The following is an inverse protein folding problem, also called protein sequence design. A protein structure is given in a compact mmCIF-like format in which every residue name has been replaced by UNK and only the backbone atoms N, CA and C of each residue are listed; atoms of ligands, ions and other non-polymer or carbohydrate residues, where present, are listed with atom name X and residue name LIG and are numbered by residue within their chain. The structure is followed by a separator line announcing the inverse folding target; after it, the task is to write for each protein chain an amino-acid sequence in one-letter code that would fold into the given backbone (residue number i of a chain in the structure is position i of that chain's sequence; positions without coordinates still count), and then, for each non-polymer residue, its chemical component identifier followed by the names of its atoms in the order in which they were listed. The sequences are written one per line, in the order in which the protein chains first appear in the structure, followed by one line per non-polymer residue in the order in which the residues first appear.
data_IF_082770038868
#
_entry.id   IF_082770038868
#
_cell.length_a   1.000
_cell.length_b   1.000
_cell.length_c   1.000
_cell.angle_alpha   90.00
_cell.angle_beta   90.00
_cell.angle_gamma   90.00
#
_symmetry.space_group_name_H-M   'P 1'
#
loop_
_entity.id
_entity.type
_entity.pdbx_description
1 polymer ?
#
# COMPACT_ATOMS: atom_id res chain seq x y z
N UNK A 1 -23.30 25.40 -23.08
CA UNK A 1 -21.63 25.41 -22.20
C UNK A 1 -22.66 25.87 -20.84
N UNK A 2 -22.36 24.48 -19.87
CA UNK A 2 -22.85 25.03 -18.94
C UNK A 2 -22.97 23.42 -18.18
N UNK A 3 -21.98 22.93 -16.95
CA UNK A 3 -21.48 22.08 -16.11
C UNK A 3 -20.68 21.51 -17.07
N UNK A 4 -19.27 21.19 -17.05
CA UNK A 4 -18.67 20.25 -17.00
C UNK A 4 -18.32 20.06 -15.39
N UNK A 5 -19.46 19.42 -15.34
CA UNK A 5 -19.57 18.61 -13.49
C UNK A 5 -17.86 17.79 -13.57
N UNK A 6 -17.08 18.54 -12.34
CA UNK A 6 -15.85 17.63 -12.18
C UNK A 6 -16.01 16.05 -11.72
N UNK A 7 -16.07 15.36 -12.98
CA UNK A 7 -16.24 14.15 -12.78
C UNK A 7 -15.19 13.65 -12.85
N UNK A 8 -14.46 13.21 -11.55
CA UNK A 8 -13.20 12.64 -10.90
C UNK A 8 -13.01 11.57 -11.87
N UNK A 9 -12.17 11.72 -12.78
CA UNK A 9 -11.75 10.47 -13.59
C UNK A 9 -11.42 9.11 -12.92
N UNK A 10 -12.13 8.24 -13.15
CA UNK A 10 -12.03 6.79 -12.03
C UNK A 10 -10.52 6.18 -12.41
N UNK A 11 -10.40 6.76 -13.58
CA UNK A 11 -8.81 5.83 -13.77
C UNK A 11 -8.06 6.98 -12.85
N UNK A 12 -7.93 8.31 -13.03
CA UNK A 12 -7.34 9.27 -12.42
C UNK A 12 -6.84 8.70 -10.49
N UNK A 13 -8.44 8.55 -9.78
CA UNK A 13 -8.72 7.60 -8.27
C UNK A 13 -7.47 6.94 -8.54
N UNK A 14 -7.60 5.92 -9.53
CA UNK A 14 -7.39 4.62 -9.34
C UNK A 14 -5.57 4.62 -9.05
N UNK A 15 -5.09 5.49 -10.22
CA UNK A 15 -3.70 5.72 -9.92
C UNK A 15 -3.24 6.52 -8.64
N UNK A 16 -4.41 7.18 -8.76
CA UNK A 16 -3.57 8.43 -7.31
C UNK A 16 -3.79 7.07 -5.69
N UNK A 17 -4.68 6.32 -5.72
CA UNK A 17 -5.08 5.08 -4.81
C UNK A 17 -3.68 4.14 -5.01
N UNK A 18 -3.51 3.79 -5.90
CA UNK A 18 -2.35 2.85 -5.94
C UNK A 18 -0.84 3.77 -5.61
N UNK A 19 -0.69 4.71 -6.04
CA UNK A 19 0.36 5.54 -5.77
C UNK A 19 -0.04 6.15 -4.39
N UNK A 20 -1.10 6.30 -3.78
CA UNK A 20 -0.68 6.56 -1.92
C UNK A 20 -0.48 5.24 -1.38
N UNK A 21 -0.99 3.41 -1.95
CA UNK A 21 -0.14 2.83 -1.40
C UNK A 21 1.18 2.20 -1.39
N UNK A 22 1.84 3.02 -2.29
CA UNK A 22 2.81 2.86 -2.71
C UNK A 22 4.15 4.33 -1.64
N UNK A 23 3.24 5.16 -1.88
CA UNK A 23 4.11 6.60 -0.40
C UNK A 23 3.89 5.49 0.88
N UNK A 24 2.70 5.15 0.94
CA UNK A 24 2.71 4.58 2.82
C UNK A 24 3.39 3.34 3.00
N UNK A 25 3.86 2.54 1.82
CA UNK A 25 5.26 1.85 1.94
C UNK A 25 6.27 2.04 1.90
N UNK A 26 6.81 3.30 1.66
CA UNK A 26 8.06 3.93 1.21
C UNK A 26 8.00 5.20 2.06
N UNK A 27 7.65 6.10 2.07
CA UNK A 27 7.87 7.55 2.39
C UNK A 27 6.82 8.31 3.47
N UNK A 28 5.87 8.21 3.13
CA UNK A 28 4.32 9.01 3.88
C UNK A 28 3.97 7.49 5.21
N UNK A 29 4.17 6.69 5.63
CA UNK A 29 3.56 6.01 6.41
C UNK A 29 2.53 6.32 6.74
N UNK A 30 1.08 5.82 7.33
CA UNK A 30 0.07 6.21 8.12
C UNK A 30 -0.23 7.21 7.34
N UNK A 31 -0.16 8.33 6.90
CA UNK A 31 -0.60 9.62 6.30
C UNK A 31 -1.37 9.29 4.75
N UNK A 32 -0.96 8.49 4.27
CA UNK A 32 -1.20 7.93 3.02
C UNK A 32 -2.26 7.10 3.30
N UNK A 33 -2.35 6.19 4.00
CA UNK A 33 -3.14 4.91 4.52
C UNK A 33 -4.60 5.78 4.72
N UNK A 34 -4.57 6.78 5.93
CA UNK A 34 -5.46 7.46 6.24
C UNK A 34 -6.18 8.34 4.90
N UNK A 35 -5.19 8.60 4.16
CA UNK A 35 -5.97 9.32 2.80
C UNK A 35 -7.17 8.33 2.19
N UNK A 36 -6.32 6.73 1.56
CA UNK A 36 -6.83 6.03 0.78
C UNK A 36 -8.14 5.17 1.72
N UNK A 37 -7.98 6.00 3.03
CA UNK A 37 -9.39 5.28 3.93
C UNK A 37 -10.35 6.23 3.95
N UNK A 38 -10.24 7.49 3.74
CA UNK A 38 -10.93 8.64 3.39
C UNK A 38 -11.56 8.65 1.98
N UNK A 39 -10.89 8.21 1.17
CA UNK A 39 -11.11 8.34 0.03
C UNK A 39 -12.33 7.29 -0.35
N UNK A 40 -11.81 5.94 0.42
CA UNK A 40 -12.48 4.79 0.08
C UNK A 40 -14.38 4.77 0.93
N UNK A 41 -14.74 5.93 1.51
CA UNK A 41 -15.61 6.71 1.74
C UNK A 41 -16.60 7.08 0.51
N UNK A 42 -15.95 7.44 -0.20
CA UNK A 42 -16.55 8.62 -1.29
C UNK A 42 -16.73 8.00 -2.63
N UNK A 43 -15.99 6.81 -2.60
CA UNK A 43 -15.96 5.60 -4.05
C UNK A 43 -17.29 4.88 -4.23
N UNK A 44 -17.52 4.79 -5.75
CA UNK A 44 -18.89 4.50 -6.32
C UNK A 44 -18.61 2.81 -6.11
N UNK A 45 -19.69 2.17 -5.85
CA UNK A 45 -19.78 0.77 -6.05
C UNK A 45 -18.87 -0.05 -6.51
N UNK A 46 -19.05 0.24 -7.63
CA UNK A 46 -18.44 -0.67 -8.53
C UNK A 46 -16.91 -0.24 -10.08
N UNK A 47 -16.23 1.32 -9.11
CA UNK A 47 -15.57 1.54 -9.74
C UNK A 47 -14.11 1.45 -9.90
N UNK A 48 -13.96 0.98 -11.03
CA UNK A 48 -12.05 0.58 -10.63
C UNK A 48 -10.99 1.91 -9.57
N UNK A 49 -11.67 2.61 -9.33
CA UNK A 49 -11.28 3.34 -8.01
C UNK A 49 -10.95 2.54 -6.68
N UNK A 50 -12.30 2.51 -6.38
CA UNK A 50 -12.67 1.35 -5.30
C UNK A 50 -11.93 0.14 -5.52
N UNK A 51 -11.53 -0.51 -6.67
CA UNK A 51 -11.00 -1.27 -6.64
C UNK A 51 -9.34 -1.28 -6.30
N UNK A 52 -8.97 -0.50 -6.72
CA UNK A 52 -7.21 0.02 -6.37
C UNK A 52 -7.42 0.69 -4.83
N UNK A 53 -8.46 1.24 -4.22
CA UNK A 53 -8.57 1.56 -2.86
C UNK A 53 -7.98 0.61 -2.12
N UNK A 54 -9.48 -0.95 -2.12
CA UNK A 54 -9.10 -1.71 -1.30
C UNK A 54 -7.97 -2.56 -1.30
N UNK A 55 -7.40 -2.84 -2.35
CA UNK A 55 -6.49 -3.36 -2.78
C UNK A 55 -4.53 -3.09 -2.35
N UNK A 56 -4.80 -1.05 -2.35
CA UNK A 56 -3.74 -1.10 -1.37
C UNK A 56 -3.88 -0.71 0.05
N UNK A 57 -5.40 -0.61 0.68
CA UNK A 57 -6.06 -1.27 2.09
C UNK A 57 -5.08 -2.17 2.14
N UNK A 58 -5.61 -3.26 1.40
CA UNK A 58 -5.00 -4.88 1.91
C UNK A 58 -3.25 -4.96 1.76
N UNK A 59 -2.48 -4.73 0.94
CA UNK A 59 -1.42 -4.58 0.81
C UNK A 59 -0.39 -3.54 1.84
N UNK A 60 -1.22 -2.54 2.30
CA UNK A 60 -0.79 -1.88 3.71
C UNK A 60 -0.60 -2.67 4.57
N UNK A 61 -1.93 -2.73 5.19
CA UNK A 61 -2.17 -3.93 6.45
C UNK A 61 -1.60 -4.59 6.36
N UNK A 62 -1.50 -5.67 5.49
CA UNK A 62 -0.54 -6.86 5.07
C UNK A 62 0.92 -6.48 5.79
N UNK A 63 1.56 -5.53 5.02
CA UNK A 63 2.62 -5.07 5.55
C UNK A 63 2.86 -4.07 6.98
N UNK A 64 1.38 -3.79 7.44
CA UNK A 64 1.57 -3.45 9.20
C UNK A 64 1.86 -4.68 10.28
N UNK A 65 0.73 -5.55 9.99
CA UNK A 65 1.36 -7.02 10.49
C UNK A 65 2.18 -7.84 10.00
N UNK A 66 3.12 -8.11 8.83
CA UNK A 66 4.92 -8.37 9.03
C UNK A 66 5.39 -7.00 9.99
N UNK A 67 5.28 -5.94 9.59
CA UNK A 67 6.15 -5.05 10.46
C UNK A 67 6.17 -5.41 12.50
N UNK A 68 5.00 -5.82 12.57
CA UNK A 68 4.64 -5.97 13.66
C UNK A 68 5.47 -7.58 14.03
N UNK A 69 5.55 -8.61 12.93
CA UNK A 69 5.93 -9.73 13.24
C UNK A 69 7.34 -9.61 13.35
N UNK A 70 7.73 -8.99 12.49
CA UNK A 70 9.48 -8.90 12.45
C UNK A 70 9.55 -8.08 14.05
N UNK A 71 8.95 -7.18 14.31
CA UNK A 71 9.06 -6.37 15.55
C UNK A 71 9.13 -7.45 16.99
N UNK A 72 8.33 -7.84 16.89
CA UNK A 72 7.86 -9.37 17.58
C UNK A 72 9.10 -10.69 17.61
N UNK A 73 10.03 -10.93 16.64
CA UNK A 73 10.59 -11.61 15.84
C UNK A 73 12.12 -11.06 16.62
N UNK A 74 12.06 -9.57 16.63
CA UNK A 74 13.09 -8.93 17.40
C UNK A 74 13.77 -9.02 18.69
N UNK A 75 12.04 -8.93 19.88
CA UNK A 75 12.43 -9.46 20.93
C UNK A 75 12.55 -10.81 21.64
N UNK A 76 12.29 -11.81 20.73
CA UNK A 76 12.45 -12.78 20.47
C UNK A 76 14.01 -13.98 20.63
N UNK A 77 14.50 -13.08 19.46
CA UNK A 77 15.68 -13.04 18.87
C UNK A 77 17.12 -13.07 19.95
N UNK A 78 16.80 -12.59 21.12
CA UNK A 78 17.76 -11.70 21.94
C UNK A 78 17.93 -10.28 21.96
N UNK A 79 17.07 -9.55 21.47
CA UNK A 79 16.16 -8.19 21.75
C UNK A 79 17.77 -7.26 21.00
N UNK A 80 17.84 -5.84 21.60
CA UNK A 80 18.30 -5.10 20.86
C UNK A 80 19.79 -4.68 20.88
N UNK A 81 20.16 -5.68 21.56
CA UNK A 81 21.75 -5.65 21.98
C UNK A 81 22.79 -6.27 21.28
N UNK A 82 21.92 -7.44 20.35
CA UNK A 82 22.38 -8.29 19.83
C UNK A 82 22.47 -7.98 18.12
N UNK A 83 23.91 -8.20 17.68
CA UNK A 83 24.44 -7.47 16.26
C UNK A 83 23.80 -8.85 15.35
N UNK A 84 23.94 -9.81 15.37
CA UNK A 84 23.39 -10.81 14.94
C UNK A 84 21.74 -11.06 14.56
N UNK A 85 21.06 -10.69 15.72
CA UNK A 85 19.83 -10.32 15.67
C UNK A 85 19.39 -8.90 14.65
N UNK A 86 20.09 -8.28 14.63
CA UNK A 86 20.00 -7.42 13.95
C UNK A 86 20.13 -7.69 12.44
N UNK A 87 21.47 -8.62 12.27
CA UNK A 87 21.42 -8.80 10.78
C UNK A 87 20.34 -9.82 9.93
N UNK A 88 19.59 -10.65 11.26
CA UNK A 88 18.49 -11.22 10.39
C UNK A 88 17.40 -10.34 10.31
N UNK A 89 16.93 -9.70 11.16
CA UNK A 89 15.78 -8.66 11.30
C UNK A 89 15.83 -8.17 9.96
N UNK A 90 17.34 -7.02 9.94
CA UNK A 90 17.49 -6.41 8.27
C UNK A 90 17.15 -7.07 7.40
N UNK A 91 17.36 -8.51 7.38
CA UNK A 91 17.58 -9.51 6.10
C UNK A 91 15.91 -9.73 5.73
N UNK A 92 15.31 -10.38 6.96
CA UNK A 92 13.99 -10.59 6.91
C UNK A 92 13.19 -10.08 6.49
N UNK A 93 13.29 -8.50 7.15
CA UNK A 93 12.27 -7.14 6.82
C UNK A 93 12.53 -6.68 5.14
N UNK A 94 14.41 -6.50 5.13
CA UNK A 94 13.97 -5.81 3.38
C UNK A 94 13.40 -6.76 2.84
N UNK A 95 13.74 -7.93 2.69
CA UNK A 95 13.30 -9.22 1.75
C UNK A 95 11.50 -9.04 1.70
N UNK A 96 10.70 -9.46 2.39
CA UNK A 96 9.56 -9.01 2.81
C UNK A 96 8.87 -7.66 2.12
N UNK A 97 9.32 -6.64 2.45
CA UNK A 97 9.30 -5.42 1.99
C UNK A 97 9.49 -5.33 0.71
N UNK A 98 10.43 -5.64 0.51
CA UNK A 98 10.51 -5.44 -1.20
C UNK A 98 9.54 -5.97 -1.81
N UNK A 99 8.96 -7.14 -1.46
CA UNK A 99 7.42 -8.13 -2.20
C UNK A 99 6.23 -7.20 -2.04
N UNK A 100 6.58 -6.22 -0.61
CA UNK A 100 4.90 -5.57 -0.57
C UNK A 100 5.33 -4.01 -1.89
N UNK A 101 6.37 -3.54 -1.96
CA UNK A 101 7.30 -2.28 -2.78
C UNK A 101 6.69 -2.75 -4.68
N UNK A 102 7.09 -3.90 -5.19
CA UNK A 102 6.89 -4.55 -6.16
C UNK A 102 5.59 -4.83 -6.68
N UNK A 103 4.75 -5.23 -5.23
CA UNK A 103 3.25 -5.95 -6.01
C UNK A 103 2.37 -4.52 -5.82
N UNK A 104 2.49 -3.50 -4.79
CA UNK A 104 2.12 -2.05 -5.19
C UNK A 104 2.51 -1.18 -6.37
N UNK A 105 3.95 -1.84 -7.16
CA UNK A 105 4.61 -0.72 -8.03
C UNK A 105 3.84 -1.43 -9.39
N UNK A 106 3.38 -2.89 -9.64
CA UNK A 106 2.56 -3.58 -10.28
C UNK A 106 1.13 -3.23 -10.09
N UNK A 107 0.55 -2.67 -8.91
CA UNK A 107 -1.09 -2.14 -8.86
C UNK A 107 -0.89 -1.13 -9.81
N UNK A 108 0.16 0.14 -9.73
CA UNK A 108 -0.08 1.41 -10.03
C UNK A 108 0.25 1.10 -11.72
N UNK A 109 1.29 0.30 -12.24
CA UNK A 109 1.20 0.52 -13.79
C UNK A 109 -0.20 -0.16 -14.43
N UNK A 110 -0.69 -1.08 -13.39
CA UNK A 110 -1.89 -1.45 -14.17
C UNK A 110 -2.92 -0.41 -13.72
N UNK A 111 -3.29 0.30 -12.85
CA UNK A 111 -3.92 1.48 -12.44
C UNK A 111 -4.03 2.41 -13.45
N UNK A 112 -2.66 2.96 -13.99
CA UNK A 112 -2.42 3.77 -14.84
C UNK A 112 -2.62 3.49 -16.41
N UNK A 113 -3.33 1.70 -16.62
CA UNK A 113 -3.66 1.71 -17.56
C UNK A 113 -5.46 1.35 -17.69
N UNK A 114 -5.79 1.82 -16.40
CA UNK A 114 -7.23 1.19 -16.02
C UNK A 114 -7.69 0.26 -16.07
N UNK A 115 -6.80 -0.91 -15.51
CA UNK A 115 -6.88 -2.23 -15.26
C UNK A 115 -6.90 -2.33 -14.41
N UNK A 116 -7.85 -3.24 -13.92
CA UNK A 116 -7.29 -4.22 -12.62
C UNK A 116 -6.17 -5.44 -12.31
N UNK A 117 -5.80 -5.84 -11.17
CA UNK A 117 -5.08 -6.99 -11.60
C UNK A 117 -5.78 -8.43 -11.84
N UNK A 118 -5.39 -8.78 -13.00
CA UNK A 118 -5.72 -10.59 -13.21
C UNK A 118 -4.78 -11.36 -12.07
N UNK A 119 -5.72 -11.94 -11.69
CA UNK A 119 -5.28 -13.38 -10.54
C UNK A 119 -5.08 -14.37 -11.65
#
# INVERSE_FOLDING_TARGET
MAERLVTRDPQKLAADAALASLLNLTFLPGLALLWMLLQLSRATADGIDRYHLRLGIRINLAAAVALLLVSALMLLLGGFDSAWTWMYVIIYFTSVHTVFIVTAVWAMVRAWNGQRLRS
#
